data_IF_054678019304
#
_entry.id   IF_054678019304
#
_cell.length_a   1.000
_cell.length_b   1.000
_cell.length_c   1.000
_cell.angle_alpha   90.00
_cell.angle_beta   90.00
_cell.angle_gamma   90.00
#
_symmetry.space_group_name_H-M   'P 1'
#
loop_
_entity.id
_entity.type
_entity.pdbx_description
1 polymer ?
#
# COMPACT_ATOMS: atom_id res chain seq x y z
N UNK A 1 -14.12 -1.82 2.80
CA UNK A 1 -14.53 -1.72 1.23
C UNK A 1 -15.01 -2.93 0.26
N UNK A 2 -15.31 -3.10 -0.77
CA UNK A 2 -15.39 -4.23 -1.30
C UNK A 2 -13.93 -4.68 -2.65
N UNK A 3 -13.36 -4.94 -2.60
CA UNK A 3 -12.45 -5.36 -3.57
C UNK A 3 -13.15 -5.44 -4.78
N UNK A 4 -12.42 -4.51 -6.07
CA UNK A 4 -12.64 -4.39 -7.25
C UNK A 4 -12.37 -6.02 -8.04
N UNK A 5 -12.84 -6.02 -8.98
CA UNK A 5 -13.34 -7.46 -10.01
C UNK A 5 -11.49 -7.64 -10.31
N UNK A 6 -10.99 -6.67 -10.57
CA UNK A 6 -9.05 -6.54 -10.57
C UNK A 6 -8.08 -7.23 -9.54
N UNK A 7 -8.47 -6.50 -7.99
CA UNK A 7 -8.42 -7.09 -6.83
C UNK A 7 -8.40 -8.19 -6.75
N UNK A 8 -9.71 -8.95 -7.16
CA UNK A 8 -10.40 -10.01 -6.64
C UNK A 8 -9.62 -11.21 -7.48
N UNK A 9 -9.35 -10.89 -8.55
CA UNK A 9 -8.34 -11.74 -9.35
C UNK A 9 -7.50 -11.63 -8.90
N UNK A 10 -6.74 -10.71 -8.69
CA UNK A 10 -5.41 -10.64 -8.45
C UNK A 10 -5.01 -11.11 -7.58
N UNK A 11 -5.93 -10.94 -6.08
CA UNK A 11 -5.41 -11.92 -4.77
C UNK A 11 -5.78 -13.29 -5.00
N UNK A 12 -6.90 -13.61 -5.60
CA UNK A 12 -6.38 -15.23 -5.93
C UNK A 12 -6.10 -16.15 -6.40
N UNK A 13 -4.83 -15.50 -7.03
CA UNK A 13 -3.62 -16.18 -8.19
C UNK A 13 -2.06 -15.66 -6.55
N UNK A 14 -2.78 -15.21 -5.68
CA UNK A 14 -1.61 -15.06 -4.64
C UNK A 14 -1.04 -16.55 -3.91
N UNK A 15 -0.22 -16.76 -3.47
CA UNK A 15 0.10 -17.61 -2.74
C UNK A 15 -0.78 -17.19 -1.15
N UNK A 16 -1.01 -17.84 0.35
CA UNK A 16 -1.51 -17.61 1.61
C UNK A 16 -0.87 -18.65 2.26
N UNK A 17 -0.11 -18.11 3.11
CA UNK A 17 0.29 -18.95 3.96
C UNK A 17 -0.49 -19.63 5.31
N UNK A 18 -0.69 -20.64 5.60
CA UNK A 18 -2.13 -21.44 6.64
C UNK A 18 -1.66 -20.86 7.61
N UNK A 19 -0.60 -20.71 7.99
CA UNK A 19 -0.25 -20.70 9.74
C UNK A 19 -0.42 -19.21 10.30
N UNK A 20 -0.75 -18.23 9.08
CA UNK A 20 -1.23 -17.03 9.27
C UNK A 20 -2.14 -16.66 9.05
N UNK A 21 -3.45 -17.94 9.39
CA UNK A 21 -4.97 -17.98 8.94
C UNK A 21 -5.39 -18.55 10.52
N UNK A 22 -6.43 -17.54 10.80
CA UNK A 22 -7.04 -17.83 12.44
C UNK A 22 -8.18 -16.96 12.57
N UNK A 23 -9.39 -17.75 13.14
CA UNK A 23 -10.65 -17.34 13.07
C UNK A 23 -10.87 -15.86 13.52
N UNK A 24 -11.59 -15.22 13.39
CA UNK A 24 -11.44 -13.82 14.28
C UNK A 24 -11.31 -13.60 15.48
N UNK A 25 -12.84 -14.86 16.19
CA UNK A 25 -13.24 -14.93 17.11
C UNK A 25 -11.91 -15.12 18.27
N UNK A 26 -11.06 -16.08 17.70
CA UNK A 26 -9.59 -16.77 18.61
C UNK A 26 -8.63 -15.36 18.34
N UNK A 27 -8.77 -14.42 17.02
CA UNK A 27 -8.01 -13.40 17.50
C UNK A 27 -8.03 -12.56 18.43
N UNK A 28 -9.82 -11.96 18.46
CA UNK A 28 -10.08 -11.13 19.35
C UNK A 28 -10.04 -11.54 20.64
N UNK A 29 -10.48 -12.97 21.64
CA UNK A 29 -9.88 -13.23 22.94
C UNK A 29 -8.25 -13.18 22.95
N UNK A 30 -7.34 -13.21 21.59
CA UNK A 30 -6.17 -12.98 22.02
C UNK A 30 -5.82 -11.38 22.63
N UNK A 31 -6.32 -10.71 21.95
CA UNK A 31 -6.52 -9.66 21.98
C UNK A 31 -6.34 -9.17 23.15
N UNK A 32 -7.67 -10.01 23.83
CA UNK A 32 -8.38 -9.39 24.93
C UNK A 32 -7.59 -9.69 26.33
N UNK A 33 -7.18 -11.15 26.31
CA UNK A 33 -6.07 -11.64 27.55
C UNK A 33 -4.57 -10.62 27.38
N UNK A 34 -4.32 -10.34 25.93
CA UNK A 34 -3.16 -9.37 26.31
C UNK A 34 -3.19 -7.93 26.76
N UNK A 35 -4.80 -7.27 26.59
CA UNK A 35 -5.38 -6.09 27.15
C UNK A 35 -5.16 -4.97 25.83
N UNK A 36 -5.06 -5.46 24.68
CA UNK A 36 -5.19 -4.53 23.81
C UNK A 36 -6.10 -4.34 23.55
N UNK A 37 -6.70 -2.92 22.81
CA UNK A 37 -7.71 -2.49 22.03
C UNK A 37 -7.88 -3.41 20.54
N UNK A 38 -9.22 -3.65 20.76
CA UNK A 38 -9.68 -4.45 19.47
C UNK A 38 -10.15 -3.47 18.50
N UNK A 39 -9.42 -2.89 17.55
CA UNK A 39 -9.62 -2.46 16.43
C UNK A 39 -10.08 -3.46 15.56
N UNK A 40 -11.63 -2.99 14.89
CA UNK A 40 -12.06 -4.11 13.89
C UNK A 40 -11.16 -4.04 12.53
N UNK A 41 -10.77 -3.18 12.16
CA UNK A 41 -9.96 -2.98 10.77
C UNK A 41 -8.57 -4.23 11.37
N UNK A 42 -8.38 -4.07 12.56
CA UNK A 42 -7.01 -5.04 12.55
C UNK A 42 -7.64 -6.44 12.41
N UNK A 43 -8.94 -6.73 13.21
CA UNK A 43 -9.24 -8.07 12.68
C UNK A 43 -9.73 -8.03 11.45
N UNK A 44 -10.46 -7.39 10.76
CA UNK A 44 -10.38 -7.32 9.11
C UNK A 44 -9.38 -7.95 8.70
N UNK A 45 -8.16 -7.29 8.74
CA UNK A 45 -6.75 -7.35 7.98
C UNK A 45 -6.21 -8.76 8.15
N UNK A 46 -6.53 -9.43 9.78
CA UNK A 46 -6.01 -10.62 10.34
C UNK A 46 -6.82 -11.58 9.13
N UNK A 47 -8.39 -11.48 9.01
CA UNK A 47 -8.92 -12.46 8.62
C UNK A 47 -9.03 -12.28 6.98
N UNK A 48 -8.50 -11.06 6.26
CA UNK A 48 -9.10 -11.59 5.11
C UNK A 48 -7.65 -11.10 4.41
N UNK A 49 -6.22 -10.91 5.29
CA UNK A 49 -5.30 -10.45 4.47
C UNK A 49 -4.06 -10.84 5.01
N UNK A 50 -3.97 -11.58 5.75
CA UNK A 50 -2.68 -12.66 6.94
C UNK A 50 -2.35 -13.70 6.02
N UNK A 51 -1.42 -13.41 6.03
CA UNK A 51 -0.94 -14.85 5.13
C UNK A 51 -0.27 -14.65 3.39
N UNK A 52 -1.09 -13.63 3.14
CA UNK A 52 -0.67 -13.23 1.60
C UNK A 52 0.62 -12.64 1.53
N UNK A 53 0.84 -13.73 0.07
CA UNK A 53 2.17 -13.10 -0.20
C UNK A 53 1.96 -12.59 -1.79
N UNK A 54 1.68 -10.70 -1.62
CA UNK A 54 1.47 -9.97 -2.84
C UNK A 54 2.52 -10.17 -3.43
N UNK A 55 2.30 -10.33 -5.00
CA UNK A 55 3.72 -10.36 -5.86
C UNK A 55 2.81 -9.50 -6.85
N UNK A 56 3.90 -8.84 -7.57
CA UNK A 56 4.15 -8.25 -9.56
C UNK A 56 4.41 -9.34 -10.18
N UNK A 57 3.74 -9.55 -11.09
CA UNK A 57 4.20 -10.79 -12.37
C UNK A 57 5.20 -10.05 -12.99
N UNK A 58 6.20 -11.31 -13.04
CA UNK A 58 7.85 -10.74 -13.52
C UNK A 58 8.22 -10.04 -12.93
N UNK A 59 8.52 -9.73 -11.92
CA UNK A 59 8.74 -8.61 -10.58
C UNK A 59 8.80 -9.36 -9.14
N UNK A 60 9.64 -10.43 -8.96
CA UNK A 60 9.60 -11.34 -7.35
C UNK A 60 10.24 -10.35 -6.32
N UNK A 61 10.91 -9.27 -6.66
CA UNK A 61 11.40 -8.44 -5.56
C UNK A 61 10.81 -7.16 -5.30
N UNK A 62 9.12 -7.51 -5.84
CA UNK A 62 7.95 -6.29 -5.60
C UNK A 62 6.79 -7.30 -5.07
N UNK A 63 7.34 -7.46 -3.51
CA UNK A 63 6.91 -8.84 -3.15
C UNK A 63 6.52 -7.86 -1.43
N UNK A 64 5.26 -8.25 -1.47
CA UNK A 64 4.69 -8.02 0.24
C UNK A 64 4.46 -9.07 1.19
N UNK A 65 5.00 -9.19 1.75
CA UNK A 65 4.47 -10.24 3.28
C UNK A 65 3.30 -9.97 3.64
N UNK A 66 2.27 -10.22 3.95
CA UNK A 66 1.43 -9.65 4.85
C UNK A 66 1.26 -10.42 5.97
N UNK A 67 1.40 -10.35 7.28
CA UNK A 67 1.21 -10.82 8.33
C UNK A 67 0.59 -9.80 9.63
N UNK A 68 -0.39 -10.58 10.75
CA UNK A 68 -0.40 -9.67 11.93
C UNK A 68 0.02 -10.66 13.20
N UNK A 69 -0.93 -11.80 13.42
CA UNK A 69 -0.51 -13.00 14.51
C UNK A 69 -0.82 -14.18 13.60
N UNK A 70 0.46 -15.13 13.79
CA UNK A 70 0.77 -16.64 13.37
C UNK A 70 -0.48 -17.40 14.27
N UNK A 71 -0.56 -18.04 13.90
CA UNK A 71 -1.50 -19.16 14.98
C UNK A 71 -0.22 -19.94 16.25
N UNK A 72 0.74 -19.32 15.92
CA UNK A 72 2.19 -19.87 16.79
C UNK A 72 2.03 -19.03 18.11
N UNK A 73 1.79 -17.35 17.39
CA UNK A 73 1.78 -16.63 18.55
C UNK A 73 0.78 -16.87 19.47
N UNK A 74 -0.77 -16.95 19.00
CA UNK A 74 -2.22 -17.20 19.62
C UNK A 74 -1.98 -18.44 20.53
N UNK A 75 -1.79 -19.32 20.37
CA UNK A 75 -1.34 -20.69 20.51
C UNK A 75 -0.53 -20.74 22.29
N UNK A 76 0.82 -20.11 21.88
CA UNK A 76 1.48 -20.03 22.76
C UNK A 76 1.38 -19.19 23.62
N UNK A 77 0.26 -17.40 23.51
CA UNK A 77 -0.15 -16.70 24.34
C UNK A 77 1.31 -15.36 24.06
N UNK A 78 1.89 -15.49 22.96
CA UNK A 78 3.10 -14.71 23.08
C UNK A 78 2.89 -13.18 23.33
N UNK A 79 3.35 -12.32 24.00
CA UNK A 79 3.33 -11.21 24.18
C UNK A 79 3.59 -10.30 22.63
N UNK A 80 2.04 -9.27 22.72
CA UNK A 80 1.97 -8.54 21.77
C UNK A 80 2.78 -7.12 21.78
N UNK A 81 3.79 -6.91 20.80
CA UNK A 81 4.56 -5.88 20.77
C UNK A 81 3.82 -4.76 20.36
N UNK A 82 2.91 -3.61 21.87
CA UNK A 82 2.50 -2.60 20.93
C UNK A 82 3.31 -1.64 21.16
N UNK A 83 3.45 -0.92 19.99
CA UNK A 83 3.92 0.41 19.42
C UNK A 83 3.04 1.22 19.78
N UNK A 84 3.23 2.26 20.70
CA UNK A 84 2.14 3.52 20.44
C UNK A 84 3.69 4.99 19.83
N UNK A 85 3.32 5.54 18.52
CA UNK A 85 3.50 6.35 17.89
C UNK A 85 2.25 7.55 17.63
N UNK A 86 2.48 8.81 18.21
CA UNK A 86 1.55 9.76 17.97
C UNK A 86 -0.11 9.62 18.81
N UNK A 87 0.31 8.55 19.96
CA UNK A 87 -0.83 8.40 20.64
C UNK A 87 -1.65 7.22 20.32
N UNK A 88 -1.12 6.33 18.80
CA UNK A 88 -2.08 5.67 18.17
C UNK A 88 -1.24 4.36 18.47
N UNK A 89 -1.84 3.17 18.47
CA UNK A 89 -1.45 1.93 18.64
C UNK A 89 -1.23 1.34 17.23
N UNK A 90 -0.14 0.74 16.73
CA UNK A 90 -0.12 0.10 15.37
C UNK A 90 0.78 -1.45 15.72
N UNK A 91 0.18 -2.40 14.55
CA UNK A 91 0.83 -3.65 14.79
C UNK A 91 1.74 -3.77 13.32
N UNK A 92 2.95 -4.39 13.60
CA UNK A 92 3.75 -4.34 12.42
C UNK A 92 3.03 -5.97 11.53
N UNK A 93 2.23 -5.52 10.66
CA UNK A 93 1.32 -5.36 9.50
C UNK A 93 2.20 -6.63 7.98
N UNK A 94 3.12 -7.02 8.24
CA UNK A 94 4.55 -7.34 7.12
C UNK A 94 5.43 -6.68 6.66
N UNK A 95 6.39 -6.62 5.64
CA UNK A 95 7.39 -6.41 5.15
C UNK A 95 7.59 -6.22 3.74
N UNK A 96 8.22 -5.66 3.10
CA UNK A 96 8.13 -5.46 1.62
C UNK A 96 9.60 -5.89 1.44
N UNK A 97 9.79 -6.83 0.43
CA UNK A 97 10.97 -7.38 -0.28
C UNK A 97 12.40 -6.75 -0.21
N UNK A 98 11.98 -5.46 -0.53
CA UNK A 98 13.10 -4.58 -0.93
C UNK A 98 13.22 -3.31 0.30
N UNK A 99 12.48 -3.35 0.83
CA UNK A 99 11.92 -2.05 1.62
C UNK A 99 13.06 -2.31 3.02
N UNK A 100 13.78 -0.90 3.75
CA UNK A 100 13.90 -0.91 4.86
C UNK A 100 13.29 -0.62 6.15
N UNK A 101 12.25 -0.76 5.68
CA UNK A 101 11.40 -0.36 6.81
C UNK A 101 10.39 -1.28 6.74
N UNK A 102 9.76 -0.98 8.24
CA UNK A 102 8.38 -1.38 8.92
C UNK A 102 7.70 -1.33 8.35
N UNK A 103 6.30 -2.30 8.21
CA UNK A 103 5.11 -1.84 7.69
C UNK A 103 4.15 -1.77 8.90
N UNK A 104 3.40 -0.92 9.30
CA UNK A 104 2.33 -1.11 10.50
C UNK A 104 0.87 -1.02 10.02
N UNK A 105 -0.20 -1.85 10.74
CA UNK A 105 -1.20 -0.80 10.22
C UNK A 105 -1.64 -0.23 12.01
N UNK A 106 -2.75 0.86 11.66
CA UNK A 106 -3.44 1.45 12.76
C UNK A 106 -4.26 1.01 13.00
N UNK A 107 -4.93 1.34 14.48
CA UNK A 107 -6.34 1.47 14.68
C UNK A 107 -7.47 1.54 13.92
N UNK A 108 -7.39 2.20 12.96
CA UNK A 108 -8.53 2.83 12.38
C UNK A 108 -8.40 2.06 10.97
N UNK A 109 -7.07 1.05 10.70
CA UNK A 109 -7.13 0.22 9.23
C UNK A 109 -5.96 0.85 8.28
N UNK A 110 -5.18 2.03 8.78
CA UNK A 110 -4.31 2.57 8.01
C UNK A 110 -2.94 2.17 7.73
N UNK A 111 -2.63 1.80 6.42
CA UNK A 111 -1.40 1.39 6.49
C UNK A 111 -0.10 2.56 6.53
N UNK A 112 1.02 2.43 7.36
CA UNK A 112 2.31 3.17 7.38
C UNK A 112 3.45 2.59 8.12
N UNK A 113 4.86 3.72 7.55
CA UNK A 113 5.61 3.95 8.10
C UNK A 113 5.46 4.62 9.40
N UNK A 114 6.98 4.26 10.41
CA UNK A 114 7.21 5.22 11.54
C UNK A 114 8.88 6.08 11.28
N UNK A 115 8.80 7.21 11.18
CA UNK A 115 9.98 7.98 11.33
C UNK A 115 10.48 8.22 12.26
N UNK A 116 11.66 8.40 12.42
CA UNK A 116 12.61 8.86 13.23
C UNK A 116 12.45 9.68 14.61
N UNK A 117 11.01 10.65 14.20
CA UNK A 117 10.51 11.24 14.99
C UNK A 117 9.47 11.21 16.02
N UNK A 118 9.07 10.06 15.91
CA UNK A 118 7.51 9.05 16.53
C UNK A 118 6.62 10.01 15.39
N UNK A 119 6.67 10.11 14.38
CA UNK A 119 5.62 10.86 13.71
C UNK A 119 4.89 9.05 12.59
N UNK A 120 3.81 9.48 12.33
CA UNK A 120 2.98 8.46 11.47
C UNK A 120 3.22 8.37 9.85
N UNK A 121 3.90 8.32 9.02
CA UNK A 121 3.85 8.35 7.72
C UNK A 121 2.66 7.49 7.28
N UNK A 122 1.46 7.93 6.74
CA UNK A 122 0.04 6.98 6.47
C UNK A 122 1.16 6.91 5.04
N UNK A 123 0.44 5.45 4.39
CA UNK A 123 0.73 5.63 2.94
C UNK A 123 -0.27 5.29 2.08
N UNK A 124 -1.74 4.57 3.52
CA UNK A 124 -2.66 3.60 2.55
C UNK A 124 -3.71 3.68 3.69
N UNK A 125 -5.26 4.47 3.37
CA UNK A 125 -6.11 4.56 4.06
C UNK A 125 -6.65 3.15 4.65
N UNK A 126 -6.31 1.77 3.74
CA UNK A 126 -6.48 0.58 4.15
C UNK A 126 -5.61 -0.15 3.55
N UNK A 127 -5.64 -1.19 4.04
CA UNK A 127 -5.38 -2.29 3.17
C UNK A 127 -5.99 -3.29 1.78
N UNK A 128 -7.32 -2.44 1.85
CA UNK A 128 -7.92 -2.85 0.50
C UNK A 128 -7.05 -2.58 -0.76
N UNK A 129 -6.80 -0.69 -0.51
CA UNK A 129 -6.49 0.24 -0.99
C UNK A 129 -5.38 -0.02 -1.52
N UNK A 130 -4.26 -1.26 -0.59
CA UNK A 130 -2.93 -1.35 -0.75
C UNK A 130 -3.02 -2.40 -1.66
N UNK A 131 -3.98 -3.84 -1.66
CA UNK A 131 -4.37 -4.82 -2.65
C UNK A 131 -4.54 -4.30 -4.13
N UNK A 132 -6.00 -3.03 -4.05
CA UNK A 132 -5.69 -2.61 -5.05
C UNK A 132 -5.05 -1.90 -6.06
N UNK A 133 -4.02 -1.25 -5.23
CA UNK A 133 -3.03 -0.87 -6.25
C UNK A 133 -1.49 -2.12 -6.40
N UNK A 134 -1.77 -2.86 -5.68
CA UNK A 134 -0.88 -4.21 -6.17
C UNK A 134 -1.53 -5.07 -7.46
N UNK A 135 -2.46 -4.55 -7.24
CA UNK A 135 -3.68 -5.73 -8.28
C UNK A 135 -3.18 -4.68 -9.64
N UNK A 136 -3.29 -3.20 -9.23
CA UNK A 136 -3.10 -2.78 -10.77
C UNK A 136 -1.99 -2.70 -11.22
N UNK A 137 -0.93 -2.44 -10.30
CA UNK A 137 0.69 -2.72 -11.00
C UNK A 137 0.76 -3.94 -11.81
N UNK A 138 0.43 -5.39 -10.99
CA UNK A 138 0.50 -6.82 -11.69
C UNK A 138 -0.62 -6.53 -13.12
N UNK A 139 -1.54 -5.33 -13.26
CA UNK A 139 -2.03 -5.34 -14.66
C UNK A 139 -0.90 -4.80 -15.68
N UNK A 140 -0.19 -3.64 -15.02
CA UNK A 140 0.47 -3.48 -15.48
C UNK A 140 2.28 -3.44 -15.90
N UNK A 141 1.88 -4.87 -15.22
CA UNK A 141 3.75 -5.85 -15.27
C UNK A 141 4.37 -5.45 -16.45
N UNK A 142 3.69 -5.28 -18.23
CA UNK A 142 4.14 -5.37 -19.30
C UNK A 142 4.48 -3.88 -20.00
N UNK A 143 3.71 -3.04 -18.91
CA UNK A 143 4.15 -1.50 -19.20
C UNK A 143 5.72 -1.31 -19.21
N UNK A 144 5.61 0.12 -19.92
CA UNK A 144 6.95 0.88 -19.79
C UNK A 144 6.81 1.01 -18.37
N UNK A 145 7.79 2.00 -17.49
CA UNK A 145 7.54 2.47 -16.29
C UNK A 145 8.96 3.16 -16.28
N UNK A 146 9.34 4.47 -15.75
CA UNK A 146 9.95 4.87 -15.28
C UNK A 146 10.99 4.33 -14.16
N UNK A 147 12.62 4.46 -14.49
CA UNK A 147 13.23 3.92 -13.16
C UNK A 147 13.36 4.55 -11.83
N UNK A 148 13.14 5.70 -12.25
CA UNK A 148 13.20 6.39 -11.15
C UNK A 148 11.84 7.01 -10.41
N UNK A 149 11.77 7.20 -8.96
CA UNK A 149 10.94 8.29 -8.29
C UNK A 149 11.50 9.82 -8.61
N UNK A 150 10.11 10.55 -8.86
CA UNK A 150 9.82 12.11 -8.97
C UNK A 150 9.18 12.46 -7.76
N UNK A 151 10.13 13.72 -6.90
CA UNK A 151 9.64 14.50 -5.62
C UNK A 151 8.51 15.35 -6.39
N UNK A 152 7.29 15.53 -5.80
CA UNK A 152 6.00 16.14 -6.35
C UNK A 152 6.19 17.52 -5.69
N UNK A 153 6.57 18.73 -6.66
CA UNK A 153 6.55 19.69 -6.04
C UNK A 153 5.61 20.94 -5.81
N UNK A 154 4.41 20.72 -6.72
CA UNK A 154 3.16 21.49 -6.77
C UNK A 154 2.26 20.27 -7.15
N UNK A 155 1.42 19.64 -5.89
CA UNK A 155 0.02 19.59 -5.78
C UNK A 155 -0.73 19.65 -6.80
N UNK A 156 -1.03 20.84 -6.76
CA UNK A 156 -2.31 21.45 -7.47
C UNK A 156 -1.86 21.93 -9.23
N UNK A 157 -0.74 22.07 -9.37
CA UNK A 157 -0.26 22.36 -10.86
C UNK A 157 -0.64 20.75 -11.49
N UNK A 158 -0.29 19.63 -10.40
CA UNK A 158 -0.32 18.26 -11.22
C UNK A 158 -1.68 18.30 -11.07
N UNK A 159 -2.68 18.16 -10.54
CA UNK A 159 -4.15 17.89 -10.35
C UNK A 159 -4.61 19.10 -11.52
N UNK A 160 -4.18 20.10 -11.39
CA UNK A 160 -4.74 20.89 -12.65
C UNK A 160 -4.23 19.93 -14.12
N UNK A 161 -3.14 19.67 -14.43
CA UNK A 161 -2.92 18.70 -15.51
C UNK A 161 -3.49 17.74 -15.73
N UNK A 162 -3.51 16.94 -14.57
CA UNK A 162 -4.60 15.62 -15.57
C UNK A 162 -5.90 15.65 -14.80
N UNK A 163 -6.49 16.13 -14.24
CA UNK A 163 -7.80 16.78 -14.30
C UNK A 163 -8.47 16.96 -16.45
N UNK A 164 -7.62 17.39 -16.93
CA UNK A 164 -8.03 17.84 -17.94
C UNK A 164 -7.64 16.82 -18.98
N UNK A 165 -7.46 15.58 -18.98
CA UNK A 165 -6.81 14.50 -19.58
C UNK A 165 -7.12 13.22 -18.72
N UNK A 166 -6.61 12.97 -18.03
CA UNK A 166 -6.74 11.56 -17.31
C UNK A 166 -8.03 11.47 -16.55
N UNK A 167 -8.55 10.35 -16.69
CA UNK A 167 -9.33 9.85 -15.40
C UNK A 167 -8.97 9.20 -14.32
N UNK A 168 -9.38 9.63 -13.41
CA UNK A 168 -8.84 8.53 -11.91
C UNK A 168 -9.48 7.47 -11.71
N UNK A 169 -8.42 6.86 -11.20
CA UNK A 169 -8.58 5.34 -11.14
C UNK A 169 -8.94 4.91 -9.39
N UNK A 170 -10.57 5.45 -9.38
CA UNK A 170 -11.21 5.23 -7.60
C UNK A 170 -10.81 4.16 -7.18
N UNK A 171 -11.14 3.06 -7.42
CA UNK A 171 -10.64 1.89 -6.46
C UNK A 171 -9.06 1.63 -6.39
N UNK A 172 -7.61 2.58 -6.82
CA UNK A 172 -6.48 2.34 -6.51
C UNK A 172 -6.52 3.39 -5.74
N UNK A 173 -7.25 4.59 -5.45
CA UNK A 173 -6.95 6.19 -5.31
C UNK A 173 -7.93 6.31 -3.98
N UNK A 174 -7.16 7.05 -2.95
CA UNK A 174 -7.34 7.46 -1.70
C UNK A 174 -6.84 8.99 -1.49
N UNK A 175 -6.83 9.40 -0.44
CA UNK A 175 -6.24 10.84 0.19
C UNK A 175 -4.48 10.59 0.27
N UNK A 176 -3.96 8.92 0.12
CA UNK A 176 -2.37 8.97 -0.33
C UNK A 176 -1.74 8.51 -1.11
N UNK A 177 -2.94 7.99 -1.85
CA UNK A 177 -2.31 7.73 -3.46
C UNK A 177 -2.93 8.14 -4.40
N UNK A 178 -2.60 8.31 -5.44
CA UNK A 178 -3.84 8.93 -6.57
C UNK A 178 -3.28 8.73 -7.70
N UNK A 179 -4.11 7.68 -8.63
CA UNK A 179 -3.47 7.30 -10.06
C UNK A 179 -4.83 7.50 -11.12
N UNK A 180 -4.45 8.03 -12.31
CA UNK A 180 -5.17 8.32 -12.80
C UNK A 180 -4.34 7.96 -14.34
N UNK A 181 -5.55 7.80 -15.67
CA UNK A 181 -4.92 6.62 -16.33
C UNK A 181 -5.79 7.58 -18.02
N UNK A 182 -5.17 7.99 -18.94
CA UNK A 182 -5.70 8.13 -20.13
C UNK A 182 -6.04 7.22 -20.85
N UNK A 183 -5.93 5.68 -20.94
CA UNK A 183 -5.85 4.25 -21.41
C UNK A 183 -4.20 3.96 -22.09
N UNK A 184 -4.00 4.66 -22.33
CA UNK A 184 -2.02 5.13 -22.67
C UNK A 184 -0.81 5.32 -22.14
N UNK A 185 -1.10 6.08 -20.76
CA UNK A 185 -0.13 6.41 -19.45
C UNK A 185 -1.29 6.13 -18.51
N UNK A 186 -0.63 5.91 -17.37
CA UNK A 186 -0.70 6.12 -16.19
C UNK A 186 0.33 6.71 -15.38
N UNK A 187 -0.53 7.85 -14.33
CA UNK A 187 0.46 9.00 -13.86
C UNK A 187 -0.03 8.23 -12.25
N UNK A 188 0.97 7.99 -11.40
CA UNK A 188 0.85 7.74 -9.89
C UNK A 188 1.22 9.07 -9.14
N UNK A 189 0.16 9.51 -8.49
CA UNK A 189 1.06 9.84 -7.08
C UNK A 189 1.08 9.18 -5.79
N UNK A 190 1.83 9.10 -4.80
CA UNK A 190 2.07 8.31 -4.12
C UNK A 190 3.04 8.79 -2.59
N UNK A 191 2.81 8.42 -1.81
CA UNK A 191 3.45 9.10 -0.52
C UNK A 191 5.10 8.35 -0.18
N UNK A 192 5.76 8.53 -0.23
CA UNK A 192 7.89 8.37 -0.40
C UNK A 192 7.14 7.29 1.36
N UNK A 193 7.91 6.13 1.26
CA UNK A 193 7.81 5.26 2.17
C UNK A 193 8.64 5.79 3.70
N UNK A 194 9.72 7.24 3.53
CA UNK A 194 10.11 7.26 4.73
C UNK A 194 10.26 8.82 4.97
N UNK A 195 8.88 9.65 4.48
CA UNK A 195 8.33 11.21 4.99
C UNK A 195 6.93 11.24 3.98
N UNK A 196 6.39 12.28 4.81
CA UNK A 196 4.99 12.43 4.14
C UNK A 196 5.20 13.26 2.82
N UNK A 197 5.95 13.50 2.16
CA UNK A 197 5.88 13.56 1.23
C UNK A 197 5.45 13.23 0.02
N UNK A 198 4.91 13.50 -1.37
CA UNK A 198 4.26 12.77 -2.63
C UNK A 198 5.39 12.79 -3.69
N UNK A 199 5.61 11.36 -4.39
CA UNK A 199 6.32 11.26 -5.31
C UNK A 199 5.41 11.26 -6.71
N UNK A 200 5.61 11.12 -8.08
CA UNK A 200 5.69 10.60 -9.17
C UNK A 200 6.36 9.80 -9.57
N UNK A 201 5.39 8.87 -10.27
CA UNK A 201 5.87 7.47 -11.28
C UNK A 201 4.83 7.73 -12.50
N UNK A 202 5.23 7.06 -13.39
CA UNK A 202 4.74 7.24 -14.75
C UNK A 202 4.83 5.61 -15.25
N UNK A 203 3.99 5.25 -15.83
CA UNK A 203 3.85 4.02 -16.63
C UNK A 203 3.47 4.61 -18.21
N UNK A 204 3.74 3.76 -19.08
CA UNK A 204 2.76 3.70 -20.72
C UNK A 204 3.52 2.66 -21.24
N UNK A 205 2.41 2.74 -22.38
CA UNK A 205 2.57 1.13 -23.21
C UNK A 205 3.84 1.05 -24.62
N UNK A 206 4.45 2.52 -24.07
CA UNK A 206 5.00 3.14 -24.92
C UNK A 206 6.18 3.89 -24.33
N UNK A 207 7.54 3.09 -24.22
CA UNK A 207 8.69 3.86 -23.46
C UNK A 207 9.00 4.93 -23.43
N UNK A 208 9.05 5.67 -24.90
CA UNK A 208 9.55 7.30 -25.15
C UNK A 208 8.19 7.90 -24.65
N UNK A 209 6.93 7.48 -24.36
CA UNK A 209 5.82 8.54 -23.74
C UNK A 209 6.27 8.12 -22.40
N UNK A 210 7.00 7.57 -21.82
CA UNK A 210 7.25 7.86 -20.33
C UNK A 210 7.74 8.78 -20.42
N UNK A 211 9.12 8.85 -21.16
CA UNK A 211 10.14 9.86 -20.41
C UNK A 211 9.16 11.13 -21.48
N UNK A 212 8.69 11.09 -22.34
CA UNK A 212 7.82 13.02 -22.38
C UNK A 212 7.52 13.36 -21.64
N UNK A 213 6.26 12.37 -20.95
CA UNK A 213 5.89 13.22 -20.04
C UNK A 213 6.64 13.38 -18.78
N UNK A 214 7.47 12.52 -18.52
CA UNK A 214 8.12 13.07 -17.21
C UNK A 214 9.09 14.24 -17.24
N UNK A 215 9.51 14.70 -18.90
CA UNK A 215 10.36 16.02 -19.04
C UNK A 215 9.35 17.16 -19.01
N UNK A 216 7.55 16.99 -19.41
CA UNK A 216 7.03 17.93 -19.43
C UNK A 216 6.38 18.09 -18.04
N UNK A 217 6.72 17.31 -16.87
CA UNK A 217 6.16 17.47 -15.79
C UNK A 217 7.43 18.14 -15.13
N UNK A 218 8.64 17.89 -15.21
CA UNK A 218 9.76 18.57 -14.78
C UNK A 218 9.94 20.26 -15.80
N UNK A 219 9.39 20.08 -16.56
CA UNK A 219 9.85 21.82 -17.82
C UNK A 219 8.37 22.59 -16.77
N UNK A 220 7.50 22.34 -16.27
CA UNK A 220 6.31 22.89 -16.15
C UNK A 220 6.47 23.25 -14.39
N UNK A 221 7.56 22.48 -14.03
CA UNK A 221 7.84 22.84 -12.45
C UNK A 221 7.30 21.43 -11.20
N UNK A 222 6.42 20.82 -12.17
CA UNK A 222 5.67 19.95 -11.06
C UNK A 222 5.96 18.67 -10.00
N UNK A 223 7.34 18.52 -10.66
CA UNK A 223 8.44 17.65 -10.45
C UNK A 223 10.16 18.10 -10.53
N UNK A 224 10.90 17.61 -9.64
CA UNK A 224 12.01 17.08 -9.75
C UNK A 224 12.31 15.68 -9.63
#
# INVERSE_FOLDING_TARGET
>A
MKLSVRAQQYIQKQARKKHWLTAPRIVDYYLKIQKVIIAPDVLLFQENYSGYVLTIRGKPRETFNARLFSGGDIAWNRKIELINVAERYVFDCGFHATAQFSFFITDKGEICTWEEDDSLNILYSSFDKFVEEYALRDELSDWYEYSGYYELLDVKMLNDYVDNSYKLIEESSDAYNSWWTNGEIIIRKGVWLDRTDFYIHVYAKMEKRVVEIVKELTSMGIVK
#
